data_IF_011978723524
#
_entry.id   IF_011978723524
#
_cell.length_a   1.000
_cell.length_b   1.000
_cell.length_c   1.000
_cell.angle_alpha   90.00
_cell.angle_beta   90.00
_cell.angle_gamma   90.00
#
_symmetry.space_group_name_H-M   'P 1'
#
loop_
_entity.id
_entity.type
_entity.pdbx_description
1 polymer ?
#
# COMPACT_ATOMS: atom_id res chain seq x y z
N UNK A 1 15.46 -25.65 34.37
CA UNK A 1 16.43 -25.17 35.14
C UNK A 1 16.43 -23.65 34.74
N UNK A 2 16.13 -22.69 33.48
CA UNK A 2 16.85 -21.01 33.38
C UNK A 2 15.55 -20.47 34.27
N UNK A 3 14.51 -20.76 33.93
CA UNK A 3 13.59 -19.89 35.01
C UNK A 3 13.99 -20.04 36.33
N UNK A 4 14.11 -21.00 36.91
CA UNK A 4 14.79 -21.04 38.15
C UNK A 4 15.86 -19.83 38.52
N UNK A 5 16.57 -19.67 37.24
CA UNK A 5 18.01 -18.72 37.68
C UNK A 5 17.57 -17.39 37.47
N UNK A 6 16.67 -17.05 36.78
CA UNK A 6 16.19 -15.85 36.85
C UNK A 6 14.91 -15.32 37.97
N UNK A 7 14.60 -16.10 38.92
CA UNK A 7 13.36 -16.34 39.50
C UNK A 7 12.53 -15.78 39.20
N UNK A 8 11.50 -16.37 38.36
CA UNK A 8 10.79 -16.03 37.46
C UNK A 8 9.82 -17.59 37.44
N UNK A 9 8.69 -17.40 37.54
CA UNK A 9 7.55 -17.89 37.39
C UNK A 9 7.16 -18.29 35.90
N UNK A 10 7.25 -19.80 35.65
CA UNK A 10 6.44 -20.03 34.18
C UNK A 10 5.24 -19.94 33.96
N UNK A 11 5.17 -18.76 32.97
CA UNK A 11 3.50 -18.54 33.00
C UNK A 11 2.75 -19.26 31.34
N UNK A 12 1.91 -19.62 31.49
CA UNK A 12 1.26 -20.33 30.75
C UNK A 12 0.76 -19.59 29.33
N UNK A 13 0.20 -18.12 29.88
CA UNK A 13 -0.21 -17.06 28.65
C UNK A 13 0.44 -15.98 29.36
N UNK A 14 0.15 -15.32 27.79
CA UNK A 14 0.69 -14.28 28.09
C UNK A 14 -0.76 -13.29 28.68
N UNK A 15 -0.25 -12.37 29.63
CA UNK A 15 -1.06 -11.28 30.38
C UNK A 15 -1.76 -10.32 29.38
N UNK A 16 -0.66 -9.57 28.43
CA UNK A 16 -0.63 -8.88 27.18
C UNK A 16 -1.09 -9.64 25.69
N UNK A 17 -1.07 -8.80 24.68
CA UNK A 17 -1.11 -9.03 23.59
C UNK A 17 0.76 -8.97 23.33
N UNK A 18 1.06 -9.67 22.93
CA UNK A 18 2.47 -9.69 22.47
C UNK A 18 2.57 -9.81 21.07
N UNK A 19 4.11 -9.58 20.36
CA UNK A 19 4.08 -9.88 18.97
C UNK A 19 5.37 -10.44 19.08
N UNK A 20 5.40 -11.50 18.32
CA UNK A 20 6.19 -12.98 17.90
C UNK A 20 6.81 -12.68 16.36
N UNK A 21 7.89 -12.41 16.11
CA UNK A 21 8.26 -13.34 14.64
C UNK A 21 9.23 -14.20 14.71
N UNK A 22 8.74 -15.54 13.73
CA UNK A 22 9.59 -16.59 14.05
C UNK A 22 10.10 -16.53 12.44
N UNK A 23 11.43 -16.79 12.19
CA UNK A 23 11.93 -17.06 11.06
C UNK A 23 13.11 -18.45 11.24
N UNK A 24 12.89 -19.37 10.13
CA UNK A 24 13.37 -20.36 10.12
C UNK A 24 14.90 -20.74 9.61
N UNK A 25 15.21 -19.55 9.13
CA UNK A 25 16.67 -19.60 8.53
C UNK A 25 17.21 -18.11 8.70
N UNK A 26 18.36 -18.24 9.57
CA UNK A 26 19.11 -17.09 9.63
C UNK A 26 20.53 -16.23 8.68
N UNK A 27 20.36 -16.92 7.58
CA UNK A 27 21.53 -16.98 6.48
C UNK A 27 20.71 -15.68 5.84
N UNK A 28 19.80 -15.01 5.97
CA UNK A 28 18.86 -13.61 5.40
C UNK A 28 19.36 -12.56 6.01
N UNK A 29 20.19 -12.91 7.32
CA UNK A 29 20.71 -11.12 7.80
C UNK A 29 22.22 -11.11 7.94
N UNK A 30 22.93 -12.04 6.99
CA UNK A 30 24.18 -12.06 7.14
C UNK A 30 24.73 -11.02 6.01
N UNK A 31 26.15 -10.38 6.29
CA UNK A 31 26.62 -9.64 5.39
C UNK A 31 27.55 -10.28 5.10
N UNK A 32 28.29 -9.90 3.21
CA UNK A 32 29.07 -10.47 2.86
C UNK A 32 30.33 -9.81 3.35
N UNK A 33 31.55 -10.68 4.14
CA UNK A 33 32.89 -9.98 4.06
C UNK A 33 33.68 -10.51 3.80
N UNK A 34 34.36 -9.54 2.90
CA UNK A 34 35.53 -9.59 2.13
C UNK A 34 37.04 -9.73 2.60
N UNK A 35 37.30 -10.88 2.76
CA UNK A 35 39.03 -10.87 3.50
C UNK A 35 40.11 -10.82 2.79
N UNK A 36 40.43 -10.01 1.49
CA UNK A 36 41.10 -9.56 0.61
C UNK A 36 41.14 -7.91 0.97
N UNK A 37 40.24 -7.27 1.23
CA UNK A 37 40.02 -5.27 1.52
C UNK A 37 39.31 -5.28 2.64
N UNK A 38 39.33 -6.22 3.70
CA UNK A 38 38.87 -6.16 5.01
C UNK A 38 37.48 -5.55 5.14
N UNK A 39 36.45 -5.59 4.17
CA UNK A 39 35.25 -4.80 4.01
C UNK A 39 34.05 -5.54 4.54
N UNK A 40 33.02 -5.03 4.87
CA UNK A 40 31.57 -5.23 5.29
C UNK A 40 30.78 -5.21 3.83
N UNK A 41 30.20 -6.06 3.14
CA UNK A 41 29.45 -5.47 2.12
C UNK A 41 28.06 -4.99 2.56
N UNK A 42 27.16 -4.32 1.89
CA UNK A 42 25.69 -4.06 2.55
C UNK A 42 24.93 -5.74 2.22
N UNK A 43 23.52 -5.59 3.20
CA UNK A 43 23.06 -6.71 3.14
C UNK A 43 22.31 -7.20 1.70
N UNK A 44 22.34 -8.42 1.95
CA UNK A 44 21.81 -8.97 -0.09
C UNK A 44 22.74 -8.34 -0.92
N UNK A 45 23.87 -7.89 -0.64
CA UNK A 45 25.04 -8.13 -1.92
C UNK A 45 25.42 -9.50 -2.45
N UNK A 46 25.20 -9.44 -3.51
CA UNK A 46 25.39 -10.82 -4.74
C UNK A 46 27.23 -9.87 -5.21
N UNK A 47 28.07 -10.66 -5.07
CA UNK A 47 29.39 -10.75 -5.34
C UNK A 47 29.65 -11.36 -6.64
N UNK A 48 28.48 -11.99 -7.47
CA UNK A 48 28.62 -12.59 -9.23
C UNK A 48 28.22 -11.88 -9.63
N UNK A 49 26.71 -10.61 -9.50
CA UNK A 49 25.53 -10.17 -9.81
C UNK A 49 26.58 -8.49 -9.88
N UNK A 50 26.90 -8.51 -8.40
CA UNK A 50 27.19 -6.99 -8.49
C UNK A 50 26.11 -6.23 -7.82
N UNK A 51 25.11 -6.93 -7.60
CA UNK A 51 24.17 -5.72 -7.60
C UNK A 51 23.46 -5.95 -5.74
N UNK A 52 23.07 -5.47 -5.22
CA UNK A 52 22.30 -5.49 -3.58
C UNK A 52 21.16 -5.22 -3.62
N UNK A 53 20.54 -6.62 -3.49
CA UNK A 53 18.71 -6.88 -3.18
C UNK A 53 18.34 -6.33 -1.94
N UNK A 54 17.99 -5.17 -1.63
CA UNK A 54 17.17 -4.40 -0.32
C UNK A 54 16.28 -5.19 0.49
N UNK A 55 15.62 -6.50 -0.60
CA UNK A 55 13.88 -6.82 0.15
C UNK A 55 14.67 -7.02 1.09
N UNK A 56 15.99 -7.69 2.04
CA UNK A 56 16.69 -8.71 3.18
C UNK A 56 16.38 -7.36 4.69
N UNK A 57 17.17 -5.97 3.77
CA UNK A 57 16.92 -4.61 4.58
C UNK A 57 15.92 -4.51 5.21
N UNK A 58 14.44 -4.23 4.15
CA UNK A 58 13.54 -3.97 4.22
C UNK A 58 12.48 -4.71 4.93
N UNK A 59 12.97 -5.98 5.18
CA UNK A 59 12.55 -7.03 5.63
C UNK A 59 12.37 -6.98 6.85
N UNK A 60 13.59 -7.01 7.74
CA UNK A 60 14.32 -6.50 8.98
C UNK A 60 13.89 -5.21 9.48
N UNK A 61 14.10 -4.52 9.08
CA UNK A 61 13.97 -2.88 9.77
C UNK A 61 12.41 -2.96 9.78
N UNK A 62 11.74 -3.20 8.46
CA UNK A 62 10.35 -3.12 8.89
C UNK A 62 9.73 -4.36 10.22
N UNK A 63 10.15 -5.59 10.56
CA UNK A 63 9.73 -6.41 11.36
C UNK A 63 10.15 -5.74 12.56
N UNK A 64 11.56 -5.33 12.98
CA UNK A 64 11.79 -4.56 14.40
C UNK A 64 10.85 -3.29 14.56
N UNK A 65 10.57 -2.28 13.41
CA UNK A 65 9.58 -1.43 13.38
C UNK A 65 7.96 -1.79 13.64
N UNK A 66 7.69 -2.74 13.70
CA UNK A 66 6.09 -3.78 13.94
C UNK A 66 6.27 -4.13 15.31
N UNK A 67 7.68 -4.65 15.82
CA UNK A 67 7.26 -5.05 16.93
C UNK A 67 7.61 -4.48 18.06
N UNK A 68 8.42 -3.07 18.10
CA UNK A 68 8.56 -1.85 18.95
C UNK A 68 7.29 -1.30 18.90
N UNK A 69 6.84 -0.77 17.59
CA UNK A 69 5.70 0.06 17.31
C UNK A 69 4.57 0.03 18.00
N UNK A 70 3.83 0.89 18.58
CA UNK A 70 2.24 0.85 19.64
C UNK A 70 1.33 1.57 18.72
N UNK A 71 1.26 2.13 17.64
CA UNK A 71 0.18 3.38 17.23
C UNK A 71 -0.33 2.67 16.00
N UNK A 72 0.52 1.68 15.11
CA UNK A 72 -0.04 0.63 14.01
C UNK A 72 -0.16 1.93 12.55
N UNK A 73 1.19 2.58 12.69
CA UNK A 73 1.44 3.37 11.65
C UNK A 73 1.90 3.11 10.57
N UNK A 74 2.41 1.94 10.92
CA UNK A 74 2.82 0.83 9.48
C UNK A 74 1.62 0.90 8.90
N UNK A 75 0.63 0.80 9.07
CA UNK A 75 -0.68 0.30 8.17
C UNK A 75 -1.08 1.06 7.37
N UNK A 76 -0.86 2.43 7.84
CA UNK A 76 -0.83 3.32 6.51
C UNK A 76 -0.59 3.05 5.09
N UNK A 77 1.24 3.14 5.43
CA UNK A 77 2.42 2.87 4.30
C UNK A 77 2.24 1.68 3.35
N UNK A 78 1.68 0.27 4.06
CA UNK A 78 1.03 -0.94 3.33
C UNK A 78 -0.12 -0.73 2.53
N UNK A 79 -0.67 0.23 2.51
CA UNK A 79 -1.76 0.54 1.08
C UNK A 79 -1.02 0.92 -0.22
N UNK A 80 -0.50 -0.39 -0.31
CA UNK A 80 0.06 -0.30 -2.11
C UNK A 80 -1.27 -0.38 -2.27
N UNK A 81 -2.13 1.31 -2.90
CA UNK A 81 -3.43 0.85 -4.20
C UNK A 81 -2.87 0.15 -5.27
N UNK A 82 -2.48 -0.97 -5.64
CA UNK A 82 -2.31 -1.20 -7.02
C UNK A 82 -3.56 -0.99 -8.09
N UNK A 83 -3.49 0.62 -8.48
CA UNK A 83 -4.35 1.00 -9.75
C UNK A 83 -4.33 -0.13 -10.33
N UNK A 84 -5.45 -1.38 -10.73
CA UNK A 84 -5.59 -1.81 -11.71
C UNK A 84 -5.30 -0.85 -12.86
N UNK A 85 -4.85 -1.28 -13.75
CA UNK A 85 -4.62 -0.79 -14.93
C UNK A 85 -5.76 -0.81 -15.89
N UNK A 86 -6.42 0.34 -16.27
CA UNK A 86 -7.61 0.68 -16.78
C UNK A 86 -7.38 -0.11 -18.25
N UNK A 87 -8.21 -1.46 -18.33
CA UNK A 87 -8.47 -1.89 -19.39
C UNK A 87 -9.03 -1.21 -20.74
N UNK A 88 -7.98 -1.28 -21.07
CA UNK A 88 -7.66 0.28 -22.76
C UNK A 88 -8.15 -0.61 -23.86
N UNK A 89 -8.74 -2.06 -23.88
CA UNK A 89 -9.78 -2.43 -24.51
C UNK A 89 -10.84 -2.43 -24.55
N UNK A 90 -11.24 -2.96 -23.00
CA UNK A 90 -12.48 -2.18 -22.83
C UNK A 90 -13.20 -0.52 -23.10
N UNK A 91 -12.03 -0.01 -22.62
CA UNK A 91 -12.48 1.66 -22.88
C UNK A 91 -12.49 2.18 -24.53
N UNK A 92 -11.58 1.42 -25.38
CA UNK A 92 -11.63 1.87 -26.97
C UNK A 92 -13.14 1.60 -27.30
N UNK A 93 -13.49 0.12 -26.81
CA UNK A 93 -14.69 -0.33 -27.25
C UNK A 93 -15.86 0.39 -26.78
N UNK A 94 -16.14 0.88 -25.73
CA UNK A 94 -16.95 1.73 -25.31
C UNK A 94 -17.10 3.13 -25.06
N UNK A 95 -16.04 3.60 -25.95
CA UNK A 95 -15.66 5.40 -25.74
C UNK A 95 -16.70 6.03 -26.69
N UNK A 96 -17.77 5.39 -27.76
CA UNK A 96 -18.51 6.00 -28.29
C UNK A 96 -19.75 6.14 -27.48
N UNK A 97 -20.09 5.42 -26.79
CA UNK A 97 -21.81 4.98 -25.70
C UNK A 97 -20.57 6.33 -24.49
N UNK A 98 -19.85 6.50 -23.90
CA UNK A 98 -19.26 7.29 -23.24
C UNK A 98 -19.17 8.70 -23.46
N UNK A 99 -18.65 8.80 -24.80
CA UNK A 99 -18.68 10.50 -25.31
C UNK A 99 -20.09 10.72 -25.86
N UNK A 100 -21.34 10.32 -26.27
CA UNK A 100 -22.47 10.38 -26.40
C UNK A 100 -23.45 10.27 -24.99
N UNK A 101 -22.90 9.86 -23.26
CA UNK A 101 -23.43 9.97 -22.42
C UNK A 101 -23.04 11.77 -22.09
N UNK A 102 -21.65 11.31 -21.73
CA UNK A 102 -21.43 13.04 -21.73
C UNK A 102 -21.35 14.49 -21.97
N UNK A 103 -21.90 13.70 -23.26
CA UNK A 103 -22.34 15.18 -24.49
C UNK A 103 -23.89 15.36 -24.12
N UNK A 104 -24.20 14.29 -24.16
CA UNK A 104 -25.87 14.19 -24.44
C UNK A 104 -26.66 14.73 -23.09
N UNK A 105 -25.86 14.18 -21.39
CA UNK A 105 -26.56 14.92 -20.72
C UNK A 105 -26.78 15.77 -20.24
N UNK A 106 -25.37 16.73 -20.58
CA UNK A 106 -25.61 18.38 -20.23
C UNK A 106 -25.60 19.02 -21.11
N UNK A 107 -26.50 18.48 -22.15
CA UNK A 107 -27.23 19.10 -23.46
C UNK A 107 -28.59 18.89 -23.36
N UNK A 108 -29.18 17.92 -22.47
CA UNK A 108 -30.45 17.68 -22.29
C UNK A 108 -30.90 18.61 -21.12
N UNK A 109 -29.85 19.08 -20.20
CA UNK A 109 -29.94 19.74 -18.95
C UNK A 109 -30.22 21.20 -19.84
N UNK A 110 -29.44 21.79 -20.25
CA UNK A 110 -29.26 23.05 -21.01
C UNK A 110 -30.65 23.23 -22.02
N UNK A 111 -31.18 22.50 -22.68
CA UNK A 111 -32.29 22.23 -22.61
C UNK A 111 -33.55 22.60 -22.15
N UNK A 112 -33.37 21.55 -20.84
CA UNK A 112 -34.78 21.26 -19.57
C UNK A 112 -34.58 22.71 -19.26
N UNK A 113 -33.56 23.08 -18.96
CA UNK A 113 -33.69 24.82 -18.61
C UNK A 113 -34.04 25.88 -18.72
N UNK A 114 -34.36 25.68 -20.49
CA UNK A 114 -33.73 27.00 -21.39
C UNK A 114 -35.33 26.58 -22.02
N UNK A 115 -36.12 25.88 -21.67
CA UNK A 115 -37.32 25.62 -21.57
C UNK A 115 -38.55 25.91 -20.45
N UNK A 116 -38.01 25.06 -19.44
CA UNK A 116 -38.19 25.61 -18.10
C UNK A 116 -38.58 26.96 -18.00
N UNK A 117 -37.28 27.71 -17.99
CA UNK A 117 -37.44 29.44 -17.95
C UNK A 117 -38.12 29.75 -18.75
N UNK A 118 -38.29 30.11 -20.04
CA UNK A 118 -39.04 30.70 -21.06
C UNK A 118 -40.42 29.95 -20.69
N UNK A 119 -41.00 28.98 -20.52
CA UNK A 119 -42.63 28.75 -19.60
C UNK A 119 -42.36 29.92 -18.23
N UNK A 120 -41.64 29.64 -17.44
CA UNK A 120 -41.64 30.40 -15.79
C UNK A 120 -41.47 31.74 -16.28
N UNK A 121 -41.19 32.28 -17.22
CA UNK A 121 -40.76 33.74 -17.95
C UNK A 121 -42.48 33.98 -18.54
N UNK A 122 -42.64 33.36 -19.92
CA UNK A 122 -43.59 33.98 -19.89
C UNK A 122 -45.13 33.67 -18.92
N UNK A 123 -45.19 32.53 -18.37
CA UNK A 123 -46.12 32.52 -16.86
C UNK A 123 -46.38 33.77 -15.93
N UNK A 124 -45.26 34.49 -15.93
CA UNK A 124 -45.10 35.94 -15.24
C UNK A 124 -45.13 37.25 -15.78
N UNK A 125 -44.64 37.02 -16.65
CA UNK A 125 -44.25 38.53 -17.75
C UNK A 125 -44.84 38.54 -18.88
N UNK A 126 -45.59 37.61 -19.07
CA UNK A 126 -46.59 37.69 -20.17
C UNK A 126 -48.29 38.26 -20.10
N UNK A 127 -48.20 39.18 -19.65
CA UNK A 127 -49.06 40.26 -19.12
C UNK A 127 -48.91 41.60 -19.86
#
# INVERSE_FOLDING_TARGET
EMLQQIKEPFREKSEKPGKMIFVSDGDFIKNLYDSQTDKISPIGFNKWVQYTFIGNEDFITNSVEYMVEKRGVISARSKKVKFKMLDTIKATNEMSLWQMVNIGIPLLFLIAFGLGFNYYRRRRYAS
#
